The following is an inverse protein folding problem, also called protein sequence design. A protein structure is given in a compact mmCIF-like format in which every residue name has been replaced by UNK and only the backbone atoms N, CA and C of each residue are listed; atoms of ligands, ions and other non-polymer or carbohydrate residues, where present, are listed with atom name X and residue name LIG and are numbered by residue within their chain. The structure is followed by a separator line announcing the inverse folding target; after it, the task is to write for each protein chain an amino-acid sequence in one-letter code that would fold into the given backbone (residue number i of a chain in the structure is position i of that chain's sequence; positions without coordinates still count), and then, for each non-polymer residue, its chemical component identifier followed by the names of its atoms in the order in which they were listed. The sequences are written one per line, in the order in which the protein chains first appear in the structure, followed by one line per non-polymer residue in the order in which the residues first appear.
data_IF_195844768133
#
_entry.id   IF_195844768133
#
_cell.length_a   1.000
_cell.length_b   1.000
_cell.length_c   1.000
_cell.angle_alpha   90.00
_cell.angle_beta   90.00
_cell.angle_gamma   90.00
#
_symmetry.space_group_name_H-M   'P 1'
#
loop_
_entity.id
_entity.type
_entity.pdbx_description
1 polymer ?
#
# COMPACT_ATOMS: atom_id res chain seq x y z
N UNK A 1 -3.28 -7.17 -20.74
CA UNK A 1 -2.33 -5.93 -20.34
C UNK A 1 -2.62 -4.42 -20.32
N UNK A 2 -3.40 -4.04 -21.36
CA UNK A 2 -4.28 -2.60 -21.11
C UNK A 2 -4.50 -1.92 -19.92
N UNK A 3 -5.03 -3.29 -19.45
CA UNK A 3 -5.57 -2.70 -17.93
C UNK A 3 -4.63 -2.61 -16.62
N UNK A 4 -3.23 -3.15 -16.64
CA UNK A 4 -2.68 -3.52 -15.60
C UNK A 4 -2.47 -2.06 -15.42
N UNK A 5 -2.33 -0.60 -15.97
CA UNK A 5 -1.47 0.49 -16.16
C UNK A 5 -2.78 1.35 -14.84
N UNK A 6 -3.88 0.87 -14.73
CA UNK A 6 -4.87 1.53 -13.79
C UNK A 6 -4.92 1.23 -12.35
N UNK A 7 -4.71 0.10 -12.03
CA UNK A 7 -5.02 -0.60 -10.66
C UNK A 7 -3.52 -0.29 -10.24
N UNK A 8 -3.01 0.05 -8.94
CA UNK A 8 -1.93 -0.72 -7.61
C UNK A 8 -2.27 -1.79 -6.83
N UNK A 9 -1.35 -2.68 -6.72
CA UNK A 9 -1.65 -3.60 -5.90
C UNK A 9 -0.59 -4.07 -4.77
N UNK A 10 -1.16 -4.18 -3.28
CA UNK A 10 -0.58 -4.75 -2.81
C UNK A 10 -0.60 -5.81 -2.55
N UNK A 11 0.32 -6.91 -2.01
CA UNK A 11 0.69 -8.45 -1.37
C UNK A 11 0.18 -8.12 -0.53
N UNK A 12 0.13 -9.56 0.49
CA UNK A 12 0.19 -10.13 1.70
C UNK A 12 1.27 -10.10 1.81
N UNK A 13 2.41 -10.98 1.19
CA UNK A 13 3.71 -11.02 1.06
C UNK A 13 4.48 -9.75 0.77
N UNK A 14 4.80 -8.59 1.11
CA UNK A 14 5.42 -7.48 0.79
C UNK A 14 6.94 -8.02 -0.18
N UNK A 15 7.75 -9.22 -0.08
CA UNK A 15 8.26 -9.46 -0.82
C UNK A 15 7.82 -9.85 -2.26
N UNK A 16 6.61 -10.29 -2.56
CA UNK A 16 6.10 -10.21 -3.90
C UNK A 16 6.22 -9.07 -4.23
N UNK A 17 6.02 -8.21 -4.14
CA UNK A 17 5.85 -6.65 -4.45
C UNK A 17 7.35 -5.87 -4.84
N UNK A 18 8.49 -6.39 -4.16
CA UNK A 18 9.65 -5.69 -4.03
C UNK A 18 10.61 -6.44 -4.81
N UNK A 19 11.63 -6.07 -5.09
CA UNK A 19 13.08 -7.01 -4.99
C UNK A 19 13.64 -6.75 -4.50
N UNK A 20 13.61 -7.67 -3.33
CA UNK A 20 14.97 -7.46 -2.07
C UNK A 20 16.33 -7.47 -1.88
N UNK A 21 16.74 -7.67 -3.11
CA UNK A 21 18.20 -7.13 -3.26
C UNK A 21 18.45 -5.95 -3.71
N UNK A 22 17.59 -5.37 -4.53
CA UNK A 22 17.59 -3.98 -4.68
C UNK A 22 17.80 -2.50 -3.69
N UNK A 23 18.19 -1.55 -4.23
CA UNK A 23 17.54 -0.37 -2.76
C UNK A 23 16.51 -0.27 -2.81
N UNK A 24 16.21 0.71 -1.91
CA UNK A 24 14.50 1.21 -1.89
C UNK A 24 14.70 2.30 -3.24
N UNK A 25 15.56 3.02 -3.15
CA UNK A 25 15.52 4.17 -4.53
C UNK A 25 15.24 3.25 -5.82
N UNK A 26 15.85 2.24 -6.37
CA UNK A 26 15.73 1.33 -7.51
C UNK A 26 14.44 0.72 -7.41
N UNK A 27 13.92 0.15 -6.21
CA UNK A 27 12.39 -0.35 -6.22
C UNK A 27 11.57 0.74 -6.91
N UNK A 28 11.27 2.00 -6.22
CA UNK A 28 10.54 3.35 -6.19
C UNK A 28 10.90 3.48 -7.73
N UNK A 29 11.79 3.57 -8.67
CA UNK A 29 11.89 4.47 -9.74
C UNK A 29 11.68 2.62 -10.90
N UNK A 30 11.41 1.48 -10.18
CA UNK A 30 10.78 0.63 -10.94
C UNK A 30 9.32 0.98 -11.14
N UNK A 31 8.95 1.34 -10.25
CA UNK A 31 7.31 1.33 -9.71
C UNK A 31 7.38 2.66 -10.27
N UNK A 32 8.19 3.58 -10.34
CA UNK A 32 7.39 5.20 -11.07
C UNK A 32 7.75 5.10 -12.54
N UNK A 33 8.37 4.15 -13.25
CA UNK A 33 8.57 3.80 -14.79
C UNK A 33 7.26 2.66 -14.96
N UNK A 34 6.53 2.35 -14.36
CA UNK A 34 5.90 1.17 -14.48
C UNK A 34 4.83 1.79 -15.58
N UNK A 35 4.48 0.89 -16.72
CA UNK A 35 4.30 1.36 -17.75
C UNK A 35 4.48 2.23 -18.78
N UNK A 36 5.63 2.71 -19.12
CA UNK A 36 6.76 3.52 -19.55
C UNK A 36 7.22 2.74 -20.67
N UNK A 37 7.65 3.17 -21.82
CA UNK A 37 8.82 3.18 -22.88
C UNK A 37 10.19 2.71 -22.01
N UNK A 38 10.48 1.55 -22.09
CA UNK A 38 12.43 1.33 -21.81
C UNK A 38 13.32 1.71 -22.35
N UNK A 39 13.88 2.71 -21.85
CA UNK A 39 15.31 3.59 -22.60
C UNK A 39 16.45 3.39 -22.00
N UNK A 40 17.49 4.01 -22.80
CA UNK A 40 18.77 3.99 -22.13
C UNK A 40 18.88 5.21 -21.10
N UNK A 41 18.19 5.33 -20.15
CA UNK A 41 18.58 6.15 -19.32
C UNK A 41 19.29 5.82 -17.55
N UNK A 42 19.74 6.51 -17.35
CA UNK A 42 19.92 6.43 -15.19
C UNK A 42 18.82 5.59 -15.00
N UNK A 43 18.89 4.68 -13.83
CA UNK A 43 18.34 3.92 -13.41
C UNK A 43 17.39 5.03 -12.17
N UNK A 44 18.50 5.86 -11.27
CA UNK A 44 17.63 6.99 -10.80
C UNK A 44 18.05 8.48 -10.79
N UNK A 45 17.74 9.09 -11.38
CA UNK A 45 17.96 10.90 -11.69
C UNK A 45 17.77 11.37 -10.27
N UNK A 46 18.64 12.32 -10.15
CA UNK A 46 18.85 13.34 -9.17
C UNK A 46 17.32 13.81 -8.89
N UNK A 47 16.29 14.42 -9.25
CA UNK A 47 14.89 14.59 -9.53
C UNK A 47 14.00 12.94 -9.13
N UNK A 48 14.45 12.16 -9.23
CA UNK A 48 14.19 10.87 -8.87
C UNK A 48 14.18 11.05 -7.40
N UNK A 49 15.51 11.03 -6.64
CA UNK A 49 15.95 11.20 -5.20
C UNK A 49 15.38 11.72 -4.74
N UNK A 50 15.15 13.27 -5.15
CA UNK A 50 13.96 14.60 -4.29
C UNK A 50 12.97 13.94 -4.45
N UNK A 51 12.16 13.24 -5.25
CA UNK A 51 11.23 13.15 -4.87
C UNK A 51 10.57 12.11 -4.04
N UNK A 52 11.83 10.58 -4.21
CA UNK A 52 10.98 9.49 -3.31
C UNK A 52 11.85 9.74 -1.90
N UNK A 53 12.99 11.07 -1.71
CA UNK A 53 12.96 11.01 -0.47
C UNK A 53 11.99 11.92 0.33
N UNK A 54 11.02 12.81 -0.35
CA UNK A 54 9.95 13.69 0.13
C UNK A 54 8.93 12.30 0.42
N UNK A 55 8.73 11.67 -0.52
CA UNK A 55 7.22 10.45 -0.24
C UNK A 55 7.73 9.58 0.82
N UNK A 56 8.71 9.15 1.21
CA UNK A 56 9.47 7.93 1.96
C UNK A 56 9.58 9.25 3.18
N UNK A 57 9.49 10.44 3.35
CA UNK A 57 9.30 11.17 4.68
C UNK A 57 8.02 11.51 5.37
N UNK A 58 7.11 11.19 4.30
CA UNK A 58 5.50 11.48 4.70
C UNK A 58 4.90 9.73 5.46
N UNK A 59 5.90 8.85 5.57
CA UNK A 59 5.77 7.46 5.98
C UNK A 59 6.05 7.80 7.20
N UNK A 60 7.10 8.31 8.31
CA UNK A 60 7.24 8.60 9.46
C UNK A 60 8.11 7.79 9.51
N UNK A 61 8.87 7.24 8.94
CA UNK A 61 9.65 5.90 8.89
C UNK A 61 11.40 5.51 8.97
N UNK A 62 11.86 7.16 9.16
CA UNK A 62 13.12 6.94 8.76
C UNK A 62 13.79 6.52 7.45
N UNK A 63 12.64 6.17 6.31
CA UNK A 63 13.42 5.65 5.18
C UNK A 63 13.96 6.63 3.87
N UNK A 64 13.74 7.62 3.96
CA UNK A 64 14.11 9.24 3.80
C UNK A 64 16.17 8.89 3.58
N UNK A 65 16.39 8.92 4.91
CA UNK A 65 17.53 8.52 5.09
C UNK A 65 18.41 7.39 4.62
N UNK A 66 17.77 6.38 4.26
CA UNK A 66 18.34 4.76 3.92
C UNK A 66 17.66 4.54 2.41
N UNK A 67 17.93 5.19 1.41
CA UNK A 67 17.64 5.10 0.07
C UNK A 67 18.14 3.66 -0.39
N UNK A 68 19.60 3.67 0.09
CA UNK A 68 19.94 3.55 -0.58
C UNK A 68 20.18 2.10 -0.11
N UNK A 69 19.56 1.51 1.14
CA UNK A 69 19.22 0.32 1.92
C UNK A 69 18.56 -0.33 0.78
N UNK A 70 18.79 -1.64 1.16
CA UNK A 70 18.14 -3.27 0.28
C UNK A 70 16.91 -3.35 1.40
N UNK A 71 16.14 -3.56 0.04
CA UNK A 71 14.82 -3.33 0.70
C UNK A 71 14.69 -4.63 1.50
N UNK A 72 15.17 -6.01 1.45
CA UNK A 72 15.70 -7.13 2.19
C UNK A 72 16.28 -6.93 3.92
N UNK A 73 16.42 -5.77 3.83
CA UNK A 73 17.21 -5.64 5.03
C UNK A 73 16.13 -4.76 6.10
N UNK A 74 15.11 -4.32 5.71
CA UNK A 74 14.58 -3.84 6.19
C UNK A 74 13.30 -4.49 7.18
N UNK A 75 12.87 -3.83 8.90
CA UNK A 75 11.86 -4.68 8.95
C UNK A 75 10.64 -4.41 8.19
N UNK A 76 9.63 -5.13 9.28
CA UNK A 76 8.69 -6.00 8.55
C UNK A 76 7.69 -4.84 8.00
N UNK A 77 7.43 -3.72 9.23
CA UNK A 77 6.81 -2.63 8.91
C UNK A 77 7.53 -2.01 7.55
N UNK A 78 8.27 -1.35 8.02
CA UNK A 78 8.99 -0.98 6.69
C UNK A 78 9.12 -1.36 5.72
N UNK A 79 9.43 -2.61 5.55
CA UNK A 79 9.29 -3.27 4.41
C UNK A 79 7.74 -3.78 3.64
N UNK A 80 6.77 -3.52 4.00
CA UNK A 80 5.47 -3.62 3.96
C UNK A 80 4.76 -2.19 3.26
N UNK A 81 5.74 -0.98 3.95
CA UNK A 81 4.95 0.53 3.93
C UNK A 81 5.82 0.78 2.01
N UNK A 82 7.00 0.32 1.99
CA UNK A 82 7.26 0.24 0.34
C UNK A 82 6.59 -0.23 -0.59
N UNK A 83 6.10 -1.17 -0.81
CA UNK A 83 5.22 -1.32 -1.55
C UNK A 83 4.03 -0.77 -2.29
N UNK A 84 3.28 -0.71 -0.90
CA UNK A 84 2.47 0.16 -0.68
C UNK A 84 2.53 1.86 -1.25
N UNK A 85 3.58 2.44 -1.07
CA UNK A 85 4.25 3.81 -1.46
C UNK A 85 3.93 3.46 -2.60
N UNK A 86 4.88 2.56 -3.74
CA UNK A 86 5.17 2.34 -4.74
C UNK A 86 3.65 2.08 -5.46
N UNK A 87 2.89 1.29 -4.84
CA UNK A 87 1.67 1.10 -5.50
C UNK A 87 0.76 2.43 -5.61
N UNK A 88 1.07 3.44 -4.90
CA UNK A 88 0.35 4.68 -5.19
C UNK A 88 1.31 5.94 -5.64
N UNK A 89 2.72 5.69 -6.45
CA UNK A 89 2.95 6.77 -7.27
C UNK A 89 2.83 7.37 -8.18
N UNK A 90 2.25 6.50 -8.72
CA UNK A 90 1.77 6.61 -10.22
C UNK A 90 -0.27 7.37 -10.22
N UNK A 91 -0.55 7.53 -8.90
CA UNK A 91 -1.88 7.50 -8.66
C UNK A 91 -3.11 6.52 -9.20
N UNK A 92 -3.13 5.49 -9.00
CA UNK A 92 -3.85 4.30 -9.34
C UNK A 92 -5.09 5.18 -9.26
N UNK A 93 -6.18 4.46 -10.31
CA UNK A 93 -7.50 4.59 -10.67
C UNK A 93 -8.41 3.61 -9.12
N UNK A 94 -7.34 2.50 -8.67
CA UNK A 94 -7.76 1.63 -7.58
C UNK A 94 -6.90 0.92 -7.05
N UNK A 95 -6.60 1.42 -5.92
CA UNK A 95 -5.86 0.67 -5.06
C UNK A 95 -6.46 -0.76 -4.34
N UNK A 96 -5.38 -1.82 -4.99
CA UNK A 96 -6.29 -2.97 -4.05
C UNK A 96 -5.01 -3.21 -2.58
N UNK A 97 -5.41 -3.57 -1.82
CA UNK A 97 -4.40 -3.85 -0.39
C UNK A 97 -5.27 -5.53 -0.32
N UNK A 98 -4.55 -6.10 -0.24
CA UNK A 98 -4.84 -7.59 -0.15
C UNK A 98 -4.04 -8.13 1.37
N UNK A 99 -5.04 -8.55 2.09
CA UNK A 99 -4.22 -8.94 3.35
C UNK A 99 -3.15 -8.26 3.71
N UNK A 100 -2.40 -7.18 3.53
CA UNK A 100 -1.39 -6.42 3.62
C UNK A 100 -1.05 -6.01 5.05
N UNK A 101 -1.17 -6.37 6.00
CA UNK A 101 -1.28 -6.23 7.31
C UNK A 101 -1.12 -8.11 8.13
N UNK A 102 -1.50 -9.10 7.30
CA UNK A 102 -1.83 -10.41 8.22
C UNK A 102 -0.55 -11.07 8.93
N UNK A 103 0.57 -10.84 8.34
CA UNK A 103 1.72 -11.20 8.58
C UNK A 103 3.02 -10.64 9.57
N UNK A 104 2.30 -9.41 10.07
CA UNK A 104 2.65 -8.32 11.13
C UNK A 104 2.03 -8.26 12.21
N UNK A 105 3.00 -8.19 13.53
CA UNK A 105 2.87 -8.10 14.70
C UNK A 105 1.72 -7.22 14.83
N UNK A 106 0.40 -7.25 16.27
CA UNK A 106 -0.36 -6.04 15.98
C UNK A 106 -0.10 -4.31 15.67
N UNK A 107 0.92 -4.14 16.70
CA UNK A 107 1.34 -3.01 16.98
C UNK A 107 2.19 -2.65 15.38
N UNK A 108 2.74 -3.36 14.77
CA UNK A 108 3.31 -3.19 13.66
C UNK A 108 2.10 -2.71 12.25
N UNK A 109 1.29 -3.89 12.52
CA UNK A 109 0.12 -3.84 11.37
C UNK A 109 -0.46 -2.23 11.72
N UNK A 110 -0.91 -2.12 12.97
CA UNK A 110 -1.81 -0.66 13.38
C UNK A 110 -0.87 0.83 12.61
N UNK A 111 0.22 0.54 12.75
CA UNK A 111 1.06 1.39 12.20
C UNK A 111 0.86 1.64 10.71
N UNK A 112 0.97 0.67 9.94
CA UNK A 112 1.12 0.03 8.46
C UNK A 112 -0.40 0.86 8.14
N UNK A 113 -1.46 0.22 8.76
CA UNK A 113 -2.99 0.67 7.98
C UNK A 113 -2.83 2.25 8.58
N UNK A 114 -2.59 3.03 9.86
CA UNK A 114 -2.33 4.26 9.39
C UNK A 114 -1.72 5.08 8.42
N UNK A 115 -0.74 4.28 7.97
CA UNK A 115 -0.26 4.79 6.89
C UNK A 115 -0.52 4.48 5.17
N UNK A 116 -1.77 3.64 5.65
CA UNK A 116 -2.23 2.95 4.44
C UNK A 116 -3.54 4.73 3.99
N UNK A 117 -4.20 4.58 5.33
CA UNK A 117 -5.20 5.79 5.40
C UNK A 117 -4.48 6.84 4.91
N UNK A 118 -3.29 7.41 5.31
CA UNK A 118 -2.72 8.47 4.81
C UNK A 118 -2.82 8.85 3.58
N UNK A 119 -2.08 7.68 2.95
CA UNK A 119 -1.17 7.75 1.72
C UNK A 119 -3.15 7.39 0.77
N UNK A 120 -4.14 7.28 1.02
CA UNK A 120 -5.40 6.91 0.50
C UNK A 120 -5.73 8.31 0.81
N UNK A 121 -5.75 8.95 1.58
CA UNK A 121 -6.23 10.25 1.96
C UNK A 121 -5.72 11.42 1.24
N UNK A 122 -4.33 11.70 1.35
CA UNK A 122 -3.17 12.30 0.79
C UNK A 122 -3.31 12.14 -0.82
N UNK A 123 -3.74 10.88 -1.81
CA UNK A 123 -3.60 11.17 -2.76
C UNK A 123 -5.27 10.87 -3.94
N UNK A 124 -6.21 11.01 -2.20
CA UNK A 124 -7.61 11.35 -2.90
C UNK A 124 -7.94 9.58 -3.91
N UNK A 125 -7.37 8.55 -3.30
CA UNK A 125 -7.51 7.28 -4.01
C UNK A 125 -8.44 6.66 -4.01
N UNK A 126 -9.33 6.21 -4.66
CA UNK A 126 -10.41 5.21 -4.53
C UNK A 126 -9.33 3.79 -3.96
N UNK A 127 -9.86 2.78 -2.59
CA UNK A 127 -8.93 1.97 -2.25
C UNK A 127 -10.05 0.84 -2.14
N UNK A 128 -9.73 -0.64 -2.34
CA UNK A 128 -10.31 -1.62 -1.74
C UNK A 128 -9.17 -2.32 -1.24
N UNK A 129 -9.84 -2.71 0.22
CA UNK A 129 -8.79 -3.55 0.96
C UNK A 129 -9.70 -4.86 1.65
N UNK A 130 -8.77 -6.07 1.41
CA UNK A 130 -9.14 -7.26 1.68
C UNK A 130 -8.74 -7.54 3.34
N UNK A 131 -9.23 -8.09 4.56
CA UNK A 131 -8.94 -8.43 5.13
C UNK A 131 -9.74 -9.46 6.43
N UNK A 132 -9.25 -10.33 6.87
CA UNK A 132 -9.97 -11.24 7.57
C UNK A 132 -10.34 -10.66 9.23
N UNK A 133 -9.52 -9.79 9.67
CA UNK A 133 -9.75 -8.91 10.66
C UNK A 133 -11.13 -7.96 10.79
N UNK A 134 -11.84 -8.51 11.94
CA UNK A 134 -13.30 -7.90 11.46
C UNK A 134 -13.64 -6.34 11.95
N UNK A 135 -12.46 -6.07 12.89
CA UNK A 135 -12.13 -5.05 13.54
C UNK A 135 -11.19 -3.72 12.84
N UNK A 136 -10.68 -3.99 11.89
CA UNK A 136 -9.76 -3.63 10.57
C UNK A 136 -10.83 -3.29 9.51
N UNK A 137 -11.68 -3.80 9.23
CA UNK A 137 -12.85 -4.04 8.44
C UNK A 137 -13.92 -2.61 8.86
N UNK A 138 -14.43 -2.80 10.51
CA UNK A 138 -14.97 -1.84 10.46
C UNK A 138 -14.58 -0.32 10.55
N UNK A 139 -13.48 -0.11 10.98
CA UNK A 139 -12.47 0.76 11.48
C UNK A 139 -12.17 1.89 9.95
N UNK A 140 -11.10 1.30 9.01
CA UNK A 140 -11.29 1.51 7.74
C UNK A 140 -11.93 1.23 6.70
N UNK A 141 -12.00 2.66 5.83
CA UNK A 141 -12.71 2.97 4.62
C UNK A 141 -13.98 3.33 4.85
N UNK A 142 -14.75 3.41 4.05
CA UNK A 142 -15.95 4.05 4.23
C UNK A 142 -17.28 3.19 3.67
N UNK A 143 -17.45 1.95 3.25
CA UNK A 143 -17.52 1.12 2.68
C UNK A 143 -17.42 -0.48 3.35
N UNK A 144 -18.46 -1.09 4.00
CA UNK A 144 -18.12 -2.69 4.32
C UNK A 144 -18.74 -3.65 3.60
N UNK A 145 -18.35 -4.77 2.68
CA UNK A 145 -18.71 -5.69 2.41
C UNK A 145 -17.82 -6.96 2.64
N UNK A 146 -19.49 -7.48 3.23
CA UNK A 146 -19.03 -9.21 3.69
C UNK A 146 -19.12 -10.02 2.87
N UNK A 147 -18.34 -10.85 2.54
CA UNK A 147 -18.55 -12.05 1.46
C UNK A 147 -18.97 -13.59 2.03
N UNK A 148 -19.28 -14.42 1.96
CA UNK A 148 -19.67 -15.90 2.32
C UNK A 148 -20.33 -15.99 0.72
N UNK A 149 -19.22 -17.49 0.63
CA UNK A 149 -19.89 -18.69 -0.34
C UNK A 149 -19.44 -18.06 -1.93
N UNK A 150 -18.76 -16.80 -2.16
CA UNK A 150 -18.90 -16.38 -3.37
C UNK A 150 -20.02 -14.96 -3.37
N UNK A 151 -20.78 -15.17 -2.51
CA UNK A 151 -21.89 -14.26 -2.23
C UNK A 151 -21.37 -13.08 -1.32
N UNK A 152 -22.08 -11.36 -1.75
CA UNK A 152 -22.16 -10.76 -0.75
C UNK A 152 -23.51 -10.97 0.05
N UNK A 153 -23.16 -11.19 1.55
CA UNK A 153 -24.29 -11.58 2.67
C UNK A 153 -24.12 -10.32 3.15
N UNK A 154 -23.73 -9.02 3.38
CA UNK A 154 -23.27 -8.11 4.33
C UNK A 154 -22.91 -6.77 3.22
N UNK A 155 -23.22 -5.66 3.27
CA UNK A 155 -23.00 -4.73 2.24
C UNK A 155 -23.35 -2.99 3.00
N UNK A 156 -22.44 -2.45 3.66
CA UNK A 156 -22.99 -1.56 4.72
C UNK A 156 -21.92 0.00 4.37
N UNK A 157 -22.63 1.20 4.46
CA UNK A 157 -21.71 2.04 3.95
C UNK A 157 -22.24 3.76 5.12
N UNK A 158 -21.06 4.74 4.44
CA UNK A 158 -21.52 5.89 5.89
C UNK A 158 -21.64 6.03 7.30
N UNK A 159 -22.97 6.60 7.89
CA UNK A 159 -23.09 6.51 8.71
C UNK A 159 -23.81 5.31 9.87
N UNK A 160 -24.36 4.73 8.87
CA UNK A 160 -24.47 3.04 9.38
C UNK A 160 -23.36 2.29 9.73
N UNK A 161 -22.42 2.18 9.01
CA UNK A 161 -20.68 1.15 8.90
C UNK A 161 -20.14 2.09 10.10
N UNK A 162 -20.13 3.48 10.39
CA UNK A 162 -19.42 3.96 11.61
C UNK A 162 -19.99 3.57 13.07
N UNK A 163 -21.55 3.16 13.12
CA UNK A 163 -21.79 2.64 14.14
C UNK A 163 -21.48 1.32 14.62
N UNK A 164 -21.26 0.66 13.42
CA UNK A 164 -20.82 -0.93 13.49
C UNK A 164 -20.19 -1.29 14.43
N UNK A 165 -20.47 -2.65 15.48
CA UNK A 165 -19.41 -3.27 15.88
C UNK A 165 -19.11 -4.93 15.74
N UNK A 166 -18.51 -5.70 16.15
CA UNK A 166 -17.68 -6.72 15.94
C UNK A 166 -19.05 -7.37 16.10
N UNK A 167 -19.95 -7.44 17.32
CA UNK A 167 -20.90 -8.46 17.56
C UNK A 167 -22.06 -7.95 16.60
N UNK A 168 -22.18 -7.10 15.26
CA UNK A 168 -22.82 -7.11 14.58
C UNK A 168 -22.79 -7.48 13.13
N UNK A 169 -21.27 -8.50 12.98
CA UNK A 169 -20.97 -9.30 12.29
C UNK A 169 -20.87 -10.77 12.15
#
# INVERSE_FOLDING_TARGET
HKRAKYPGRVFQDPMTGTAATMDIEENMAIALRRGEKRTLRWGVSREDRELFREKLQTLGLGLEDRMTSKVGLLSGGQRQAIPLLMAALKQPKLLLLDEHTAALDPKTAAKVLEISDKIIAENQLTAMMVTHNMKDAIVHGNRLIMMHEGKVIYDVAGEEKKNLQVKDL
#
